data_IF_911890277061
#
_entry.id   IF_911890277061
#
_cell.length_a   1.000
_cell.length_b   1.000
_cell.length_c   1.000
_cell.angle_alpha   90.00
_cell.angle_beta   90.00
_cell.angle_gamma   90.00
#
_symmetry.space_group_name_H-M   'P 1'
#
loop_
_entity.id
_entity.type
_entity.pdbx_description
1 polymer ?
#
# COMPACT_ATOMS: atom_id res chain seq x y z
N UNK A 1 8.53 22.22 -6.79
CA UNK A 1 8.88 21.40 -5.82
C UNK A 1 8.96 19.76 -6.73
N UNK A 2 10.06 19.34 -6.50
CA UNK A 2 9.91 17.77 -6.97
C UNK A 2 9.20 16.68 -6.22
N UNK A 3 8.47 16.16 -7.43
CA UNK A 3 7.78 14.82 -6.84
C UNK A 3 8.96 13.18 -6.58
N UNK A 4 8.41 12.86 -5.26
CA UNK A 4 9.30 11.64 -4.90
C UNK A 4 8.04 10.36 -5.23
N UNK A 5 8.58 9.15 -6.07
CA UNK A 5 8.11 7.72 -5.71
C UNK A 5 8.09 7.20 -4.89
N UNK A 6 7.18 6.45 -3.81
CA UNK A 6 7.71 5.48 -2.54
C UNK A 6 6.80 4.36 -2.92
N UNK A 7 7.72 2.99 -2.55
CA UNK A 7 7.25 1.61 -3.12
C UNK A 7 7.42 0.67 -2.21
N UNK A 8 6.35 0.00 -1.95
CA UNK A 8 6.12 -1.23 -1.27
C UNK A 8 5.82 -2.60 -1.44
N UNK A 9 5.87 -3.57 -1.13
CA UNK A 9 5.32 -4.52 -1.57
C UNK A 9 4.84 -5.53 -0.07
N UNK A 10 3.60 -6.46 -0.35
CA UNK A 10 3.22 -7.07 1.09
C UNK A 10 2.65 -8.18 0.40
N UNK A 11 2.51 -9.46 1.28
CA UNK A 11 1.95 -10.96 0.57
C UNK A 11 1.06 -10.65 2.06
N UNK A 12 -0.35 -12.02 1.30
CA UNK A 12 -1.01 -12.75 1.77
C UNK A 12 -1.10 -13.55 1.48
N UNK A 13 -1.89 -14.62 2.63
CA UNK A 13 -1.61 -16.44 2.79
C UNK A 13 -2.62 -17.14 1.73
N UNK A 14 -3.72 -16.05 1.37
CA UNK A 14 -4.98 -16.35 0.90
C UNK A 14 -5.73 -15.15 -0.23
N UNK A 15 -6.16 -15.29 -0.58
CA UNK A 15 -7.10 -14.62 -1.72
C UNK A 15 -8.30 -14.38 -1.09
N UNK A 16 -8.60 -13.63 0.05
CA UNK A 16 -9.69 -13.05 0.53
C UNK A 16 -9.79 -11.81 0.84
N UNK A 17 -10.37 -11.14 0.50
CA UNK A 17 -10.73 -9.87 0.67
C UNK A 17 -10.52 -9.23 1.87
N UNK A 18 -10.40 -9.89 3.18
CA UNK A 18 -10.31 -9.32 4.75
C UNK A 18 -8.66 -9.45 4.91
N UNK A 19 -8.44 -10.13 4.31
CA UNK A 19 -6.58 -10.22 4.35
C UNK A 19 -5.67 -9.17 3.59
N UNK A 20 -6.34 -9.25 2.44
CA UNK A 20 -5.54 -8.24 1.50
C UNK A 20 -5.39 -6.66 1.89
N UNK A 21 -7.26 -6.67 2.40
CA UNK A 21 -7.65 -4.87 2.77
C UNK A 21 -6.51 -4.72 4.32
N UNK A 22 -6.20 -6.17 5.25
CA UNK A 22 -5.85 -6.12 6.68
C UNK A 22 -4.18 -5.81 6.12
N UNK A 23 -3.58 -6.48 5.32
CA UNK A 23 -1.78 -6.20 4.40
C UNK A 23 -1.83 -5.17 4.19
N UNK A 24 -2.67 -5.12 2.78
CA UNK A 24 -2.63 -3.50 2.24
C UNK A 24 -2.19 -1.99 3.36
N UNK A 25 -3.57 -2.46 4.34
CA UNK A 25 -3.36 -1.29 5.19
C UNK A 25 -2.24 -0.95 5.87
N UNK A 26 -1.60 -2.65 6.68
CA UNK A 26 -0.23 -2.23 7.50
C UNK A 26 0.92 -1.72 6.59
N UNK A 27 0.93 -2.50 5.21
CA UNK A 27 2.08 -2.03 4.17
C UNK A 27 1.94 -0.41 3.96
N UNK A 28 0.64 0.36 4.04
CA UNK A 28 0.47 1.81 3.88
C UNK A 28 0.67 2.23 5.07
N UNK A 29 0.69 1.78 6.50
CA UNK A 29 1.01 2.09 7.87
C UNK A 29 2.44 2.57 7.57
N UNK A 30 3.14 1.38 7.73
CA UNK A 30 4.81 1.49 7.01
C UNK A 30 5.41 2.48 6.41
N UNK A 31 5.14 2.21 4.99
CA UNK A 31 5.08 3.48 4.11
C UNK A 31 5.86 4.62 5.02
N UNK A 32 4.30 5.31 5.84
CA UNK A 32 3.90 6.72 5.97
C UNK A 32 5.26 6.55 7.28
N UNK A 33 5.36 5.81 8.03
CA UNK A 33 5.98 6.07 8.98
C UNK A 33 7.88 6.13 8.71
N UNK A 34 8.02 4.87 7.98
CA UNK A 34 9.30 5.20 7.23
C UNK A 34 9.84 5.96 6.81
N UNK A 35 9.03 6.96 6.08
CA UNK A 35 9.18 8.66 5.02
C UNK A 35 9.13 9.26 6.12
N UNK A 36 8.39 9.08 7.38
CA UNK A 36 7.98 10.52 8.02
C UNK A 36 6.75 11.23 7.06
N UNK A 37 5.95 10.79 6.83
CA UNK A 37 4.93 11.50 6.32
C UNK A 37 3.48 11.42 7.08
N UNK A 38 3.28 12.72 7.80
CA UNK A 38 2.75 12.86 8.36
C UNK A 38 1.38 13.77 8.61
N UNK A 39 0.85 14.18 7.09
CA UNK A 39 0.17 14.99 6.73
C UNK A 39 -0.50 14.22 5.25
N UNK A 40 -2.06 14.31 4.88
CA UNK A 40 -2.05 12.81 4.14
C UNK A 40 -2.08 14.06 2.79
N UNK A 41 -2.22 15.69 2.81
CA UNK A 41 -1.82 16.12 1.72
C UNK A 41 -0.85 16.16 0.59
N UNK A 42 0.63 15.94 1.02
CA UNK A 42 1.56 15.19 0.95
C UNK A 42 1.50 14.60 -0.13
N UNK A 43 0.37 14.00 0.03
CA UNK A 43 0.46 12.26 -1.03
C UNK A 43 -0.24 12.82 -2.34
N UNK A 44 0.35 12.85 -3.36
CA UNK A 44 -0.49 13.05 -5.05
C UNK A 44 -1.36 11.93 -5.47
N UNK A 45 -1.02 10.67 -5.56
CA UNK A 45 -0.99 9.79 -5.55
C UNK A 45 -1.07 8.58 -5.29
N UNK A 46 -1.87 7.29 -5.10
CA UNK A 46 -0.73 5.90 -4.83
C UNK A 46 -1.77 5.23 -5.85
N UNK A 47 -0.65 3.98 -6.56
CA UNK A 47 -1.19 2.94 -7.53
C UNK A 47 -0.85 1.34 -7.17
N UNK A 48 -2.00 0.84 -7.53
CA UNK A 48 -2.03 -0.35 -6.65
C UNK A 48 -1.57 -1.57 -7.76
N UNK A 49 -1.34 -2.69 -7.59
CA UNK A 49 -0.91 -3.55 -8.68
C UNK A 49 -1.05 -4.97 -7.61
N UNK A 50 -1.67 -5.73 -7.90
CA UNK A 50 -2.19 -7.41 -7.62
C UNK A 50 -1.13 -7.67 -8.43
N UNK A 51 -0.55 -9.57 -8.04
CA UNK A 51 -0.22 -10.51 -8.68
C UNK A 51 -1.55 -11.61 -9.38
N UNK A 52 -1.33 -12.06 -10.69
CA UNK A 52 -2.68 -12.51 -10.89
C UNK A 52 -3.64 -13.01 -10.48
N UNK A 53 -2.84 -13.82 -9.29
CA UNK A 53 -3.65 -15.02 -8.23
C UNK A 53 -4.42 -14.10 -7.47
N UNK A 54 -4.41 -12.76 -6.79
CA UNK A 54 -5.67 -12.12 -6.05
C UNK A 54 -6.34 -11.91 -6.98
N UNK A 55 -7.65 -12.06 -6.75
CA UNK A 55 -8.92 -12.15 -7.91
C UNK A 55 -10.06 -11.79 -6.71
N UNK A 56 -9.88 -11.78 -5.37
CA UNK A 56 -11.10 -11.39 -4.66
C UNK A 56 -11.05 -10.03 -4.45
N UNK A 57 -10.57 -8.74 -4.76
CA UNK A 57 -10.81 -7.86 -4.49
C UNK A 57 -11.84 -6.68 -5.41
#
# INVERSE_FOLDING_TARGET
MSVRGIRGATSVEADVPEQILAATRELLQELLRANAIHEFDEIVSAIFTTSPDLRST
#
